data_IF_142568531974
#
_entry.id   IF_142568531974
#
_cell.length_a   1.000
_cell.length_b   1.000
_cell.length_c   1.000
_cell.angle_alpha   90.00
_cell.angle_beta   90.00
_cell.angle_gamma   90.00
#
_symmetry.space_group_name_H-M   'P 1'
#
loop_
_entity.id
_entity.type
_entity.pdbx_description
1 polymer ?
#
# COMPACT_ATOMS: atom_id res chain seq x y z
N UNK A 1 17.44 -2.19 -6.40
CA UNK A 1 17.68 -3.38 -5.65
C UNK A 1 16.70 -3.86 -4.48
N UNK A 2 16.08 -5.38 -4.63
CA UNK A 2 14.94 -5.66 -4.11
C UNK A 2 15.10 -5.60 -2.28
N UNK A 3 14.04 -5.33 -1.68
CA UNK A 3 14.01 -4.46 -0.07
C UNK A 3 12.79 -5.92 0.06
N UNK A 4 13.61 -6.80 1.00
CA UNK A 4 12.67 -8.10 1.71
C UNK A 4 12.00 -7.27 3.05
N UNK A 5 11.31 -7.90 3.74
CA UNK A 5 10.85 -7.55 4.82
C UNK A 5 11.71 -7.26 6.25
N UNK A 6 13.02 -7.81 6.03
CA UNK A 6 13.95 -7.66 7.29
C UNK A 6 14.77 -6.30 6.83
N UNK A 7 14.86 -6.33 5.35
CA UNK A 7 15.35 -4.78 4.98
C UNK A 7 14.84 -3.93 5.04
N UNK A 8 13.36 -3.97 5.03
CA UNK A 8 12.42 -2.68 5.33
C UNK A 8 12.53 -2.24 6.76
N UNK A 9 12.65 -3.86 7.85
CA UNK A 9 12.83 -3.01 8.99
C UNK A 9 14.29 -2.56 9.42
N UNK A 10 15.02 -2.75 9.02
CA UNK A 10 16.44 -2.19 9.16
C UNK A 10 16.40 -0.88 8.90
N UNK A 11 15.65 -0.74 7.48
CA UNK A 11 15.53 0.83 7.08
C UNK A 11 14.65 1.17 7.89
N UNK A 12 13.54 0.73 8.31
CA UNK A 12 13.35 2.17 9.28
C UNK A 12 13.73 2.02 10.86
N UNK A 13 14.49 0.96 11.28
CA UNK A 13 14.81 1.37 12.51
C UNK A 13 15.76 2.65 12.33
N UNK A 14 16.94 2.86 11.49
CA UNK A 14 17.70 3.62 10.83
C UNK A 14 16.67 5.13 11.38
N UNK A 15 15.61 5.21 10.78
CA UNK A 15 14.74 6.69 10.49
C UNK A 15 13.86 6.65 11.76
N UNK A 16 13.49 5.50 12.51
CA UNK A 16 13.45 5.48 14.02
C UNK A 16 13.79 6.30 15.19
N UNK A 17 15.17 6.05 14.69
CA UNK A 17 16.92 6.63 15.60
C UNK A 17 16.37 8.40 15.01
N UNK A 18 15.77 8.83 14.13
CA UNK A 18 15.90 10.71 13.65
C UNK A 18 14.84 10.94 14.38
N UNK A 19 13.44 10.01 14.73
CA UNK A 19 12.45 11.17 14.94
C UNK A 19 12.48 11.02 16.66
N UNK A 20 11.69 12.40 16.84
CA UNK A 20 11.41 13.10 17.99
C UNK A 20 10.14 12.82 18.06
N UNK A 21 8.82 12.63 17.71
CA UNK A 21 7.69 12.19 17.74
C UNK A 21 7.15 10.99 17.42
N UNK A 22 6.48 10.25 17.34
CA UNK A 22 5.33 9.12 16.89
C UNK A 22 4.75 9.88 15.74
N UNK A 23 5.35 8.98 15.16
CA UNK A 23 4.43 9.02 13.75
C UNK A 23 4.09 7.78 13.10
N UNK A 24 3.11 7.61 12.39
CA UNK A 24 2.16 6.03 11.71
C UNK A 24 2.65 6.32 10.11
N UNK A 25 3.20 5.46 10.05
CA UNK A 25 3.54 4.79 8.54
C UNK A 25 2.61 3.45 7.69
N UNK A 26 1.56 3.41 6.90
CA UNK A 26 1.02 2.75 6.16
C UNK A 26 1.65 2.24 4.91
N UNK A 27 2.16 0.92 5.07
CA UNK A 27 2.73 0.50 4.22
C UNK A 27 2.03 0.50 2.76
N UNK A 28 1.97 0.24 1.66
CA UNK A 28 1.25 0.21 0.60
C UNK A 28 1.49 -0.78 -0.25
N UNK A 29 1.21 -0.82 -1.94
CA UNK A 29 1.52 -1.53 -2.80
C UNK A 29 2.69 -2.92 -3.29
N UNK A 30 3.81 -3.23 -3.55
CA UNK A 30 4.26 -4.01 -3.11
C UNK A 30 5.24 -4.34 -1.81
N UNK A 31 5.39 -3.02 -1.12
CA UNK A 31 5.74 -2.75 0.46
C UNK A 31 4.67 -3.84 1.14
N UNK A 32 3.50 -3.12 1.22
CA UNK A 32 2.27 -3.66 2.13
C UNK A 32 2.30 -5.43 1.57
N UNK A 33 2.55 -5.51 0.67
CA UNK A 33 2.51 -7.40 -0.06
C UNK A 33 3.47 -7.87 0.85
N UNK A 34 4.75 -7.28 0.79
CA UNK A 34 6.04 -8.10 1.79
C UNK A 34 6.44 -8.23 2.94
N UNK A 35 5.63 -6.76 4.11
CA UNK A 35 5.25 -7.29 5.21
C UNK A 35 4.34 -8.21 5.73
N UNK A 36 3.31 -8.02 4.46
CA UNK A 36 2.02 -9.47 5.03
C UNK A 36 2.43 -10.60 4.57
N UNK A 37 3.99 -10.74 4.29
CA UNK A 37 4.20 -11.95 3.59
C UNK A 37 3.44 -13.12 2.67
N UNK A 38 2.91 -12.04 1.32
CA UNK A 38 2.03 -12.19 0.70
C UNK A 38 3.23 -11.93 -0.75
N UNK A 39 4.27 -11.78 -0.42
CA UNK A 39 5.52 -11.25 -1.42
C UNK A 39 6.81 -11.23 -0.82
N UNK A 40 8.40 -11.73 -1.62
CA UNK A 40 9.17 -12.20 -0.71
C UNK A 40 9.68 -10.69 -0.71
N UNK A 41 9.54 -9.61 -1.90
CA UNK A 41 10.74 -8.44 -1.70
C UNK A 41 9.72 -7.50 -3.03
N UNK A 42 9.99 -6.12 -2.58
CA UNK A 42 9.63 -4.63 -3.43
C UNK A 42 10.94 -4.19 -3.94
N UNK A 43 10.29 -3.45 -5.21
CA UNK A 43 11.73 -2.91 -5.53
C UNK A 43 11.89 -1.53 -4.66
N UNK A 44 10.32 -1.02 -4.75
CA UNK A 44 9.88 0.62 -4.58
C UNK A 44 9.29 0.52 -2.85
N UNK A 45 10.03 1.26 -2.33
CA UNK A 45 8.90 1.41 -1.11
C UNK A 45 7.90 1.95 -1.03
N UNK A 46 6.83 1.78 -0.51
CA UNK A 46 5.35 2.59 -1.04
C UNK A 46 4.89 2.97 0.55
N UNK A 47 4.88 3.99 0.95
CA UNK A 47 3.87 4.63 1.97
C UNK A 47 2.55 5.66 2.20
N UNK A 48 1.31 5.30 2.08
CA UNK A 48 0.44 6.68 2.50
C UNK A 48 0.83 7.35 3.85
N UNK A 49 0.77 8.10 4.49
CA UNK A 49 0.85 8.83 5.42
C UNK A 49 0.25 9.30 5.77
N UNK A 50 -0.43 10.13 7.27
CA UNK A 50 -1.34 10.65 8.05
C UNK A 50 -0.32 12.14 7.70
N UNK A 51 -1.64 13.15 7.18
CA UNK A 51 -0.51 14.64 6.90
C UNK A 51 -0.20 15.28 7.64
N UNK A 52 -0.32 15.41 9.38
CA UNK A 52 0.28 15.78 10.51
C UNK A 52 1.57 14.44 10.47
N UNK A 53 1.74 13.85 9.94
CA UNK A 53 3.35 12.77 10.49
C UNK A 53 3.97 13.22 9.05
N UNK A 54 3.64 13.42 7.94
CA UNK A 54 4.58 13.68 6.51
C UNK A 54 5.80 14.28 7.20
N UNK A 55 5.98 15.75 7.45
CA UNK A 55 7.20 16.66 7.76
C UNK A 55 7.86 15.67 8.67
N UNK A 56 7.78 14.97 9.59
CA UNK A 56 8.70 14.43 9.97
C UNK A 56 9.20 13.12 9.89
N UNK A 57 8.54 12.59 8.79
CA UNK A 57 9.08 11.43 8.13
C UNK A 57 9.80 11.57 7.08
N UNK A 58 9.59 13.15 6.82
CA UNK A 58 10.32 13.40 5.09
C UNK A 58 11.93 14.08 5.88
N UNK A 59 12.15 14.52 6.88
CA UNK A 59 13.11 14.92 7.75
C UNK A 59 13.74 13.65 7.83
N UNK A 60 13.50 13.05 8.67
CA UNK A 60 14.00 11.90 8.76
C UNK A 60 14.51 10.94 7.48
N UNK A 61 13.88 11.14 6.82
CA UNK A 61 14.69 10.16 5.44
C UNK A 61 15.53 11.59 4.81
N UNK A 62 15.31 12.51 5.15
CA UNK A 62 16.15 13.41 4.49
C UNK A 62 17.65 13.27 4.86
N UNK A 63 17.93 13.15 6.39
CA UNK A 63 19.01 12.91 7.07
C UNK A 63 19.66 11.16 6.97
N UNK A 64 18.82 10.54 6.18
CA UNK A 64 19.05 9.27 6.18
C UNK A 64 19.14 8.63 4.25
N UNK A 65 20.27 9.16 3.60
CA UNK A 65 20.19 9.14 2.30
C UNK A 65 19.83 7.54 2.88
N UNK A 66 18.92 6.83 1.51
CA UNK A 66 18.66 5.37 1.49
C UNK A 66 18.89 5.27 -0.43
N UNK A 67 19.43 3.98 -0.51
CA UNK A 67 19.75 3.52 -2.33
C UNK A 67 18.12 2.95 -2.47
N UNK A 68 17.07 3.03 -1.97
CA UNK A 68 16.04 2.84 -2.31
C UNK A 68 15.30 4.06 -2.86
N UNK A 69 14.45 3.53 -3.55
CA UNK A 69 13.10 4.59 -3.95
C UNK A 69 12.00 5.20 -3.02
N UNK A 70 12.01 5.69 -2.36
CA UNK A 70 10.98 5.83 -1.33
C UNK A 70 9.35 6.28 -1.97
N UNK A 71 8.50 6.09 -2.07
CA UNK A 71 7.14 7.21 -2.51
C UNK A 71 6.57 7.16 -1.59
N UNK A 72 5.67 8.21 -1.49
CA UNK A 72 5.18 9.02 -0.23
C UNK A 72 4.01 9.60 -0.44
N UNK A 73 2.34 9.42 -0.16
CA UNK A 73 1.46 9.66 -0.24
C UNK A 73 1.06 10.67 1.15
N UNK A 74 -0.04 10.93 0.68
CA UNK A 74 -0.66 11.69 1.71
C UNK A 74 -2.19 10.98 2.02
N UNK A 75 -2.65 10.61 3.59
CA UNK A 75 -3.90 10.65 3.43
C UNK A 75 -4.91 9.64 3.13
N UNK A 76 -4.28 8.20 2.90
CA UNK A 76 -4.63 7.46 2.01
C UNK A 76 -4.42 7.51 0.47
N UNK A 77 -4.04 8.31 -0.30
CA UNK A 77 -3.45 8.45 -1.45
C UNK A 77 -2.61 7.22 -1.99
N UNK A 78 -3.11 6.70 -2.98
CA UNK A 78 -1.93 5.75 -3.07
C UNK A 78 -2.13 5.41 -4.81
N UNK A 79 -0.64 5.88 -5.61
CA UNK A 79 -0.92 5.88 -7.32
C UNK A 79 -1.51 6.93 -7.74
N UNK A 80 -2.59 6.37 -8.39
CA UNK A 80 -4.23 7.24 -9.07
C UNK A 80 -5.22 7.39 -8.35
N UNK A 81 -5.27 7.04 -6.81
CA UNK A 81 -6.59 7.19 -6.37
C UNK A 81 -6.52 7.27 -4.56
N UNK A 82 -7.95 7.42 -4.39
CA UNK A 82 -7.58 8.22 -2.14
C UNK A 82 -8.83 6.65 -2.00
N UNK A 83 -7.89 6.18 -1.25
CA UNK A 83 -8.66 5.49 0.03
C UNK A 83 -9.92 6.41 0.85
N UNK A 84 -10.94 5.42 1.01
CA UNK A 84 -11.83 5.85 1.88
C UNK A 84 -11.51 6.31 2.89
N UNK A 85 -11.95 6.91 3.84
CA UNK A 85 -11.35 7.32 5.72
C UNK A 85 -11.32 6.25 6.27
N UNK A 86 -11.82 5.26 6.14
CA UNK A 86 -11.45 4.04 7.04
C UNK A 86 -10.37 3.06 6.61
N UNK A 87 -9.81 3.82 5.60
CA UNK A 87 -8.29 2.86 5.48
C UNK A 87 -7.30 2.34 6.81
N UNK A 88 -7.11 3.50 7.56
CA UNK A 88 -6.19 4.02 8.45
C UNK A 88 -6.87 2.34 9.26
N UNK A 89 -8.01 2.73 10.16
CA UNK A 89 -9.07 1.74 10.85
C UNK A 89 -8.43 0.32 10.24
N UNK A 90 -8.84 0.58 9.42
CA UNK A 90 -8.52 -1.57 8.32
C UNK A 90 -7.33 -1.68 7.97
N UNK A 91 -6.28 -0.73 8.36
CA UNK A 91 -5.14 -1.70 8.54
C UNK A 91 -4.37 -1.86 9.32
N UNK A 92 -3.74 -2.82 8.58
CA UNK A 92 -3.03 -4.21 9.65
C UNK A 92 -1.67 -3.63 10.16
N UNK A 93 -2.26 -3.90 11.80
CA UNK A 93 -0.72 -3.72 12.60
C UNK A 93 0.32 -4.72 12.24
N UNK A 94 1.77 -3.90 11.82
CA UNK A 94 3.04 -4.87 11.59
C UNK A 94 4.28 -4.78 12.77
N UNK A 95 4.16 -3.45 12.94
CA UNK A 95 5.05 -3.52 14.08
C UNK A 95 5.23 -2.43 14.71
N UNK A 96 5.47 -2.09 16.10
CA UNK A 96 5.98 -0.99 16.73
C UNK A 96 7.21 -0.39 17.08
N UNK A 97 7.73 0.47 16.80
CA UNK A 97 8.90 0.90 17.02
C UNK A 97 8.78 2.32 18.19
N UNK A 98 9.64 2.47 18.67
CA UNK A 98 9.61 3.91 19.94
C UNK A 98 8.87 5.14 19.23
N UNK A 99 8.97 5.43 18.08
CA UNK A 99 8.93 6.47 17.03
C UNK A 99 7.89 6.34 15.53
N UNK A 100 8.02 4.99 15.09
CA UNK A 100 7.01 4.77 14.05
C UNK A 100 6.01 3.43 14.61
N UNK A 101 4.62 3.60 14.61
CA UNK A 101 3.58 2.68 14.33
C UNK A 101 3.78 1.96 12.78
N UNK A 102 4.02 1.06 12.40
CA UNK A 102 4.23 0.67 11.32
C UNK A 102 2.96 -0.07 11.22
N UNK A 103 2.24 -0.05 10.23
CA UNK A 103 0.33 -0.59 9.29
C UNK A 103 1.35 -1.38 7.97
N UNK A 104 0.27 -1.57 7.44
CA UNK A 104 -0.14 -2.08 5.98
C UNK A 104 -1.60 -2.24 5.56
N UNK A 105 -1.27 -1.47 4.66
CA UNK A 105 -3.02 -1.65 3.86
C UNK A 105 -3.95 -3.30 3.87
N UNK A 106 -4.48 -3.22 3.98
CA UNK A 106 -5.41 -4.51 4.09
C UNK A 106 -5.23 -5.01 2.72
N UNK A 107 -5.35 -6.21 2.62
CA UNK A 107 -5.45 -6.97 1.11
C UNK A 107 -6.13 -6.35 0.17
N UNK A 108 -7.68 -6.00 0.40
CA UNK A 108 -8.71 -5.53 -0.61
C UNK A 108 -8.05 -4.12 -0.73
N UNK A 109 -7.36 -3.22 -0.06
CA UNK A 109 -7.14 -2.06 -0.52
C UNK A 109 -5.91 -1.90 -1.31
N UNK A 110 -5.09 -3.07 -0.75
CA UNK A 110 -3.59 -3.19 -2.22
C UNK A 110 -4.74 -3.21 -3.29
N UNK A 111 -5.71 -4.09 -3.32
CA UNK A 111 -5.77 -4.53 -4.92
C UNK A 111 -6.63 -3.77 -5.61
N UNK A 112 -7.48 -2.55 -5.02
CA UNK A 112 -7.97 -1.90 -5.67
C UNK A 112 -7.35 -0.38 -5.68
N UNK A 113 -5.96 -0.37 -5.26
CA UNK A 113 -5.24 0.85 -5.32
C UNK A 113 -4.63 0.38 -6.69
N UNK A 114 -4.60 -1.13 -6.83
CA UNK A 114 -3.65 -1.60 -8.22
C UNK A 114 -4.70 -1.86 -9.76
N UNK A 115 -5.85 -1.90 -10.03
CA UNK A 115 -7.10 -1.57 -10.76
C UNK A 115 -6.75 -0.83 -11.54
N UNK A 116 -6.18 0.77 -10.77
CA UNK A 116 -6.75 2.06 -12.00
C UNK A 116 -5.33 1.76 -12.77
N UNK A 117 -3.97 1.58 -12.71
CA UNK A 117 -3.40 1.12 -13.49
C UNK A 117 -2.68 -0.25 -13.98
N UNK A 118 -3.05 -1.35 -13.57
CA UNK A 118 -3.01 -2.58 -13.51
C UNK A 118 -2.59 -3.33 -14.89
N UNK A 119 -1.06 -3.18 -14.19
CA UNK A 119 -0.31 -3.85 -15.36
C UNK A 119 -0.07 -5.01 -14.87
N UNK A 120 1.13 -5.96 -15.78
CA UNK A 120 1.25 -7.19 -15.54
C UNK A 120 1.41 -7.54 -14.15
N UNK A 121 2.55 -7.54 -13.91
CA UNK A 121 3.05 -6.99 -11.96
C UNK A 121 1.52 -6.48 -10.99
N UNK A 122 0.77 -5.70 -11.34
CA UNK A 122 -0.09 -5.64 -10.69
C UNK A 122 -1.43 -6.54 -10.51
N UNK A 123 -1.64 -7.37 -11.59
CA UNK A 123 -1.84 -8.83 -11.59
C UNK A 123 -1.64 -9.75 -11.14
N UNK A 124 -0.31 -10.02 -10.78
CA UNK A 124 0.32 -10.55 -10.26
C UNK A 124 0.30 -10.75 -8.37
N UNK A 125 0.33 -9.57 -8.43
CA UNK A 125 0.13 -8.97 -6.70
C UNK A 125 -1.50 -8.69 -6.48
N UNK A 126 -2.36 -8.56 -7.15
CA UNK A 126 -3.65 -9.01 -7.12
C UNK A 126 -4.10 -10.51 -6.80
N UNK A 127 -3.43 -11.26 -7.45
CA UNK A 127 -3.88 -12.96 -7.88
C UNK A 127 -3.29 -13.70 -6.44
N UNK A 128 -1.88 -12.98 -5.93
CA UNK A 128 -1.62 -13.18 -4.22
C UNK A 128 -2.58 -12.42 -3.12
N UNK A 129 -3.25 -11.43 -3.22
CA UNK A 129 -4.22 -11.31 -2.46
C UNK A 129 -5.28 -11.75 -2.16
N UNK A 130 -5.85 -12.06 -3.59
CA UNK A 130 -6.89 -13.03 -3.77
C UNK A 130 -6.84 -14.86 -3.25
N UNK A 131 -5.73 -15.03 -3.62
CA UNK A 131 -5.35 -16.22 -3.05
C UNK A 131 -4.97 -16.69 -1.85
N UNK A 132 -3.49 -15.86 -1.43
CA UNK A 132 -2.92 -15.88 0.11
C UNK A 132 -4.18 -15.41 1.12
N UNK A 133 -4.54 -14.50 0.81
CA UNK A 133 -5.38 -13.58 1.48
C UNK A 133 -6.88 -14.04 1.82
N UNK A 134 -7.56 -14.88 0.92
CA UNK A 134 -8.46 -15.01 0.51
C UNK A 134 -10.04 -13.81 0.50
N UNK A 135 -9.33 -12.79 -0.11
CA UNK A 135 -10.49 -11.33 -0.78
C UNK A 135 -11.18 -12.18 -1.47
N UNK A 136 -12.87 -11.99 -1.20
CA UNK A 136 -13.78 -12.24 -1.67
C UNK A 136 -14.22 -11.07 -3.13
N UNK A 137 -14.91 -11.81 -4.22
CA UNK A 137 -15.25 -10.77 -5.07
C UNK A 137 -16.35 -9.87 -5.02
N UNK A 138 -16.74 -10.11 -3.69
CA UNK A 138 -17.72 -8.82 -3.30
C UNK A 138 -17.14 -7.78 -2.64
N UNK A 139 -15.91 -8.33 -2.14
CA UNK A 139 -15.34 -7.23 -0.97
C UNK A 139 -14.83 -6.22 -2.10
N UNK A 140 -13.97 -6.86 -3.18
CA UNK A 140 -13.46 -6.29 -4.18
C UNK A 140 -14.14 -5.25 -4.98
N UNK A 141 -15.36 -6.07 -5.03
CA UNK A 141 -16.50 -4.97 -5.85
C UNK A 141 -17.13 -3.56 -4.99
N UNK A 142 -17.54 -3.87 -3.79
CA UNK A 142 -17.90 -2.86 -2.96
C UNK A 142 -16.65 -1.90 -2.64
N UNK A 143 -15.30 -2.14 -2.04
CA UNK A 143 -14.68 -1.25 -2.58
C UNK A 143 -13.98 -0.31 -3.05
N UNK A 144 -13.85 -1.49 -4.43
CA UNK A 144 -13.99 -0.29 -5.80
C UNK A 144 -14.11 0.64 -6.04
N UNK A 145 -15.96 0.49 -5.92
CA UNK A 145 -17.03 1.39 -6.14
C UNK A 145 -16.99 2.59 -5.13
N UNK A 146 -16.32 2.48 -4.29
CA UNK A 146 -15.82 3.40 -3.32
C UNK A 146 -14.64 4.00 -4.01
N UNK A 147 -13.57 3.88 -3.96
CA UNK A 147 -12.24 4.23 -4.46
C UNK A 147 -12.61 4.72 -6.44
N UNK A 148 -13.34 4.01 -6.69
CA UNK A 148 -13.40 4.78 -8.67
C UNK A 148 -13.72 6.56 -8.50
N UNK A 149 -14.74 6.92 -7.42
CA UNK A 149 -15.30 8.58 -7.17
C UNK A 149 -13.67 8.87 -7.11
N UNK A 150 -12.15 8.56 -6.48
CA UNK A 150 -11.95 9.67 -6.27
C UNK A 150 -10.22 9.24 -7.65
N UNK A 151 -10.34 8.37 -8.50
CA UNK A 151 -9.70 8.04 -9.58
C UNK A 151 -9.36 9.11 -10.61
N UNK A 152 -7.56 9.34 -10.72
CA UNK A 152 -7.33 10.23 -11.09
C UNK A 152 -7.20 9.73 -13.01
N UNK A 153 -8.55 9.60 -13.50
CA UNK A 153 -8.38 8.95 -14.73
C UNK A 153 -10.29 9.01 -15.75
N UNK A 154 -10.34 8.55 -16.47
CA UNK A 154 -12.05 8.05 -17.01
C UNK A 154 -12.55 7.04 -15.83
N UNK A 155 -13.39 7.04 -15.65
CA UNK A 155 -14.10 6.11 -14.54
C UNK A 155 -14.11 4.70 -15.45
N UNK A 156 -14.65 4.87 -16.63
CA UNK A 156 -14.89 3.94 -17.26
C UNK A 156 -13.78 3.07 -17.53
N UNK A 157 -12.16 3.30 -17.50
CA UNK A 157 -11.19 2.73 -17.73
C UNK A 157 -11.12 2.21 -16.65
N UNK A 158 -11.44 2.56 -14.97
CA UNK A 158 -11.14 1.56 -13.91
C UNK A 158 -12.67 0.62 -13.71
N UNK A 159 -13.39 1.01 -14.13
CA UNK A 159 -14.52 -0.15 -14.22
C UNK A 159 -14.16 -1.23 -15.23
N UNK A 160 -13.35 -1.02 -16.46
CA UNK A 160 -13.21 -2.08 -17.14
C UNK A 160 -12.04 -2.58 -16.67
N UNK A 161 -11.13 -2.12 -16.22
CA UNK A 161 -9.90 -3.08 -14.98
C UNK A 161 -10.78 -3.95 -14.12
N UNK A 162 -11.43 -3.26 -13.62
CA UNK A 162 -12.13 -4.26 -12.32
C UNK A 162 -13.01 -4.98 -13.17
N UNK A 163 -13.38 -5.76 -14.10
CA UNK A 163 -13.96 -6.44 -14.07
C UNK A 163 -13.40 -7.17 -15.27
N UNK A 164 -12.12 -6.90 -15.58
CA UNK A 164 -11.00 -8.02 -16.32
C UNK A 164 -10.37 -8.98 -15.16
N UNK A 165 -9.87 -8.03 -13.87
CA UNK A 165 -10.06 -8.80 -13.01
C UNK A 165 -10.94 -10.07 -12.13
N UNK A 166 -12.20 -9.27 -12.13
CA UNK A 166 -13.04 -10.19 -11.64
C UNK A 166 -13.41 -11.33 -12.26
N UNK A 167 -13.25 -11.00 -14.03
CA UNK A 167 -14.10 -12.43 -15.27
C UNK A 167 -12.33 -13.10 -14.62
N UNK A 168 -11.13 -12.98 -14.65
CA UNK A 168 -10.13 -13.59 -14.71
C UNK A 168 -10.19 -14.25 -13.45
N UNK A 169 -10.42 -14.20 -12.08
CA UNK A 169 -10.36 -14.74 -10.88
C UNK A 169 -11.34 -15.18 -10.11
N UNK A 170 -12.56 -15.04 -10.40
CA UNK A 170 -13.88 -15.16 -10.34
C UNK A 170 -14.57 -16.07 -11.03
N UNK A 171 -14.97 -15.63 -12.59
CA UNK A 171 -15.62 -16.36 -13.35
C UNK A 171 -14.88 -17.87 -13.81
N UNK A 172 -15.40 -18.95 -13.69
CA UNK A 172 -14.77 -20.14 -14.05
C UNK A 172 -15.88 -20.21 -15.25
#
# INVERSE_FOLDING_TARGET
MPCDKSALFDFLSVLNEDLTKKITLVAAGGTALTLLDLKLSTIDIDFTIPGCDRVNFEQALKSNPTGYKVDRWTDGCVFCQTLPNDYLENSIKIKEFSHISLRALQPVDIIVTKIGRLNARDLQDIEACIQKANVSETQIRERALLVVQTYVGPEEEYIYHLNLVLDKFFKK
#
